data_IF_536324500068
#
_entry.id   IF_536324500068
#
_cell.length_a   1.000
_cell.length_b   1.000
_cell.length_c   1.000
_cell.angle_alpha   90.00
_cell.angle_beta   90.00
_cell.angle_gamma   90.00
#
_symmetry.space_group_name_H-M   'P 1'
#
loop_
_entity.id
_entity.type
_entity.pdbx_description
1 polymer ?
#
# COMPACT_ATOMS: atom_id res chain seq x y z
N UNK A 1 -1.18 -7.41 -1.08
CA UNK A 1 -0.65 -5.98 -1.44
C UNK A 1 0.67 -6.10 -1.71
N UNK A 2 1.46 -5.66 -3.19
CA UNK A 2 2.65 -5.06 -3.59
C UNK A 2 2.97 -3.85 -3.86
N UNK A 3 4.28 -3.82 -2.60
CA UNK A 3 4.34 -2.15 -2.52
C UNK A 3 6.21 -1.90 -2.60
N UNK A 4 6.84 -1.07 -2.97
CA UNK A 4 8.26 -0.80 -2.46
C UNK A 4 8.29 -0.48 -1.36
N UNK A 5 7.56 0.42 -1.12
CA UNK A 5 7.81 0.64 0.78
C UNK A 5 6.82 -0.16 1.60
N UNK A 6 6.22 -1.23 1.35
CA UNK A 6 5.84 -2.32 1.74
C UNK A 6 6.09 -2.61 3.37
N UNK A 7 7.21 -2.84 4.00
CA UNK A 7 7.83 -2.80 5.61
C UNK A 7 7.60 -1.47 6.43
N UNK A 8 7.42 -0.74 5.45
CA UNK A 8 7.70 0.59 6.22
C UNK A 8 5.96 1.14 6.81
N UNK A 9 5.21 0.75 5.23
CA UNK A 9 3.88 1.08 5.77
C UNK A 9 3.61 0.04 6.72
N UNK A 10 3.77 -1.36 6.45
CA UNK A 10 2.95 -2.16 7.69
C UNK A 10 3.39 -1.93 9.47
N UNK A 11 4.85 -1.46 9.04
CA UNK A 11 5.12 -0.70 10.82
C UNK A 11 4.25 0.38 10.72
N UNK A 12 4.04 1.17 10.19
CA UNK A 12 3.39 2.18 10.68
C UNK A 12 1.81 2.29 11.11
N UNK A 13 1.04 1.04 10.27
CA UNK A 13 -0.06 0.17 10.39
C UNK A 13 -0.09 -0.86 11.76
N UNK A 14 1.24 -1.17 12.27
CA UNK A 14 0.82 -2.24 13.14
C UNK A 14 1.26 -0.96 14.39
N UNK A 15 2.00 0.36 14.53
CA UNK A 15 2.26 1.35 15.67
C UNK A 15 1.22 2.31 15.92
N UNK A 16 0.39 2.55 14.52
CA UNK A 16 -0.77 3.33 15.04
C UNK A 16 -2.15 2.69 15.07
N UNK A 17 -2.39 1.99 14.24
CA UNK A 17 -3.57 1.39 14.22
C UNK A 17 -4.27 0.70 15.66
N UNK A 18 -5.01 0.75 16.74
CA UNK A 18 -5.37 0.59 17.38
C UNK A 18 -5.00 0.51 18.93
N UNK A 19 -3.84 1.84 18.61
CA UNK A 19 -3.82 2.69 19.69
C UNK A 19 -4.77 4.10 20.06
N UNK A 20 -3.71 4.25 21.51
CA UNK A 20 -5.36 5.28 21.58
C UNK A 20 -5.09 6.61 20.32
N UNK A 21 -4.16 6.72 19.43
CA UNK A 21 -3.77 7.46 18.54
C UNK A 21 -4.58 7.66 16.92
N UNK A 22 -4.83 5.93 16.85
CA UNK A 22 -5.90 6.15 15.79
C UNK A 22 -6.57 4.78 15.80
N UNK A 23 -8.44 5.26 16.14
CA UNK A 23 -9.09 4.29 16.32
C UNK A 23 -9.86 3.19 15.32
N UNK A 24 -9.59 1.98 15.70
CA UNK A 24 -9.71 1.06 14.85
C UNK A 24 -11.40 0.80 14.48
N UNK A 25 -11.46 0.88 12.97
CA UNK A 25 -12.63 1.25 12.42
C UNK A 25 -12.58 -0.14 11.12
N UNK A 26 -13.48 -0.72 10.46
CA UNK A 26 -13.57 -2.06 10.00
C UNK A 26 -12.81 -1.72 8.25
N UNK A 27 -12.06 -0.38 8.02
CA UNK A 27 -11.30 -0.02 7.36
C UNK A 27 -9.92 -0.06 7.49
N UNK A 28 -9.78 0.35 8.85
CA UNK A 28 -8.21 0.25 9.13
C UNK A 28 -7.76 -1.28 9.24
N UNK A 29 -8.71 -2.10 10.27
CA UNK A 29 -8.92 -3.71 10.47
C UNK A 29 -8.12 -4.61 9.13
N UNK A 30 -9.18 -4.06 8.02
CA UNK A 30 -8.71 -4.43 6.52
C UNK A 30 -7.44 -4.21 6.16
N UNK A 31 -7.25 -2.99 6.51
CA UNK A 31 -5.67 -2.61 6.24
C UNK A 31 -4.70 -3.84 7.14
N UNK A 32 -5.06 -3.59 7.97
CA UNK A 32 -3.94 -4.83 8.58
C UNK A 32 -4.07 -5.94 8.47
N UNK A 33 -5.17 -6.57 8.20
CA UNK A 33 -5.09 -7.63 7.11
C UNK A 33 -4.76 -8.44 6.27
N UNK A 34 -4.58 -6.95 5.33
CA UNK A 34 -3.19 -7.21 4.34
C UNK A 34 -2.30 -7.87 4.47
N UNK A 35 -2.49 -8.79 3.59
CA UNK A 35 -0.91 -9.27 3.42
C UNK A 35 0.24 -8.35 2.91
N UNK A 36 1.24 -8.19 2.63
CA UNK A 36 1.93 -7.14 2.58
C UNK A 36 3.31 -7.72 1.62
N UNK A 37 3.84 -7.37 0.55
CA UNK A 37 5.50 -8.27 -0.19
C UNK A 37 5.73 -6.95 -0.48
N UNK A 38 6.55 -6.88 -0.02
CA UNK A 38 7.72 -6.03 -0.86
C UNK A 38 7.77 -6.29 -2.32
N UNK A 39 7.96 -5.44 -3.45
CA UNK A 39 8.21 -5.32 -4.46
C UNK A 39 9.81 -6.10 -4.89
N UNK A 40 9.36 -7.00 -6.25
CA UNK A 40 10.54 -7.66 -6.68
C UNK A 40 11.51 -6.69 -6.62
N UNK A 41 11.61 -5.99 -7.79
CA UNK A 41 12.53 -4.79 -7.90
C UNK A 41 13.06 -4.04 -7.13
N UNK A 42 12.58 -3.72 -6.03
CA UNK A 42 13.17 -2.95 -4.71
C UNK A 42 13.67 -3.66 -3.66
N UNK A 43 13.56 -5.13 -3.65
CA UNK A 43 13.82 -5.47 -2.05
C UNK A 43 15.53 -5.18 -2.13
N UNK A 44 16.04 -5.44 -2.93
CA UNK A 44 17.87 -4.73 -2.78
C UNK A 44 18.21 -4.05 -2.06
N UNK A 45 16.61 -2.63 -1.93
CA UNK A 45 17.11 -1.67 -1.28
C UNK A 45 16.43 -1.67 0.37
N UNK A 46 15.99 -2.76 0.38
CA UNK A 46 15.07 -3.07 2.17
C UNK A 46 16.45 -4.19 3.07
N UNK A 47 16.85 -3.75 3.82
CA UNK A 47 18.06 -4.28 4.86
C UNK A 47 17.39 -4.87 6.09
N UNK A 48 16.05 -4.57 6.74
CA UNK A 48 15.49 -4.91 7.75
C UNK A 48 15.23 -6.48 7.52
N UNK A 49 15.31 -6.80 8.92
CA UNK A 49 15.31 -9.02 9.13
C UNK A 49 13.82 -9.16 8.33
N UNK A 50 12.55 -8.54 9.01
CA UNK A 50 11.34 -8.63 8.17
C UNK A 50 10.97 -8.53 7.20
N UNK A 51 12.03 -8.13 6.13
CA UNK A 51 12.45 -7.50 4.42
C UNK A 51 12.72 -9.21 4.17
N UNK A 52 13.28 -9.72 4.68
CA UNK A 52 14.21 -11.01 4.17
C UNK A 52 13.42 -12.20 4.58
N UNK A 53 12.47 -11.95 5.41
CA UNK A 53 11.93 -13.53 5.84
C UNK A 53 10.05 -12.78 5.12
N UNK A 54 9.43 -12.77 6.00
CA UNK A 54 7.95 -12.45 5.81
C UNK A 54 7.37 -11.38 4.54
N UNK A 55 8.16 -10.30 4.54
CA UNK A 55 7.76 -9.84 3.71
C UNK A 55 8.67 -9.90 1.91
N UNK A 56 9.46 -10.76 1.98
CA UNK A 56 10.52 -10.83 1.01
C UNK A 56 9.20 -11.13 -0.16
N UNK A 57 9.38 -11.14 -1.55
CA UNK A 57 8.29 -11.29 -2.47
C UNK A 57 8.30 -12.70 -2.91
N UNK A 58 9.32 -13.49 -3.19
CA UNK A 58 9.35 -15.21 -3.14
C UNK A 58 8.88 -15.85 -1.91
N UNK A 59 8.63 -15.45 -0.77
CA UNK A 59 8.09 -15.82 0.50
C UNK A 59 7.31 -16.69 -0.08
N UNK A 60 6.89 -17.87 -0.05
CA UNK A 60 5.41 -18.95 -0.38
C UNK A 60 3.88 -18.40 -0.07
N UNK A 61 4.12 -17.38 1.32
CA UNK A 61 2.41 -17.13 1.51
C UNK A 61 2.05 -15.84 0.65
N UNK A 62 3.13 -15.54 -0.30
CA UNK A 62 2.67 -14.42 -1.57
C UNK A 62 2.88 -14.87 -2.86
N UNK A 63 2.80 -16.10 -2.84
CA UNK A 63 2.83 -17.21 -4.44
C UNK A 63 1.10 -16.46 -4.82
N UNK A 64 0.25 -16.63 -4.07
CA UNK A 64 -1.17 -15.84 -4.54
C UNK A 64 -1.45 -14.77 -5.15
N UNK A 65 -1.05 -13.96 -4.38
CA UNK A 65 -0.42 -12.57 -4.21
C UNK A 65 -0.46 -12.10 -5.79
N UNK A 66 1.31 -12.65 -6.40
CA UNK A 66 1.91 -12.21 -7.67
C UNK A 66 1.17 -13.12 -8.71
N UNK A 67 0.18 -14.49 -8.55
CA UNK A 67 -0.44 -14.83 -9.34
C UNK A 67 -1.68 -14.13 -9.75
N UNK A 68 -2.42 -13.55 -9.00
CA UNK A 68 -3.38 -12.46 -9.05
C UNK A 68 -3.55 -11.07 -9.23
N UNK A 69 -2.59 -10.69 -9.58
CA UNK A 69 -2.34 -8.79 -9.64
C UNK A 69 -2.50 -9.22 -11.29
N UNK A 70 -3.08 -8.00 -11.66
CA UNK A 70 -3.57 -7.20 -12.52
C UNK A 70 -2.31 -6.46 -12.89
N UNK A 71 -1.03 -6.66 -13.72
CA UNK A 71 0.09 -5.43 -13.87
C UNK A 71 -0.83 -4.00 -14.61
N UNK A 72 -1.58 -4.55 -15.35
CA UNK A 72 -1.97 -3.32 -16.39
C UNK A 72 -2.84 -2.50 -15.20
N UNK A 73 -3.47 -2.60 -14.61
CA UNK A 73 -4.56 -1.83 -13.33
C UNK A 73 -3.25 -1.25 -12.06
N UNK A 74 -2.01 -1.97 -11.95
CA UNK A 74 -0.84 -1.15 -11.31
C UNK A 74 -0.34 -0.14 -11.92
N UNK A 75 0.20 -0.34 -13.49
CA UNK A 75 0.65 0.38 -13.77
C UNK A 75 0.13 1.53 -14.03
N UNK A 76 -1.36 1.67 -14.50
CA UNK A 76 -1.97 2.84 -14.61
C UNK A 76 -2.04 3.24 -13.54
N UNK A 77 -2.62 2.53 -12.14
CA UNK A 77 -2.45 3.39 -10.84
C UNK A 77 -1.03 3.74 -10.30
N UNK A 78 0.13 3.55 -10.74
CA UNK A 78 1.09 3.84 -10.44
C UNK A 78 1.79 4.88 -11.35
N UNK A 79 1.47 5.16 -12.85
CA UNK A 79 1.43 6.15 -13.85
C UNK A 79 0.46 7.11 -12.97
N UNK A 80 -0.27 7.31 -12.19
CA UNK A 80 -1.14 8.16 -11.71
C UNK A 80 -0.59 8.50 -10.84
N UNK A 81 -0.26 8.08 -9.68
CA UNK A 81 0.31 8.21 -8.48
C UNK A 81 1.67 8.68 -8.64
N UNK A 82 2.49 8.73 -9.47
CA UNK A 82 3.51 9.17 -9.88
C UNK A 82 3.81 10.71 -10.06
N UNK A 83 2.63 11.49 -10.49
CA UNK A 83 2.27 12.91 -10.46
C UNK A 83 2.61 13.52 -9.26
N UNK A 84 2.76 12.40 -7.92
CA UNK A 84 2.45 12.98 -6.31
C UNK A 84 3.92 12.37 -6.28
N UNK A 85 4.72 11.96 -7.17
CA UNK A 85 5.93 11.38 -5.85
C UNK A 85 6.79 12.11 -4.92
N UNK A 86 6.30 13.35 -5.00
CA UNK A 86 6.91 14.22 -4.01
C UNK A 86 6.22 14.43 -3.00
N UNK A 87 5.28 13.70 -2.62
CA UNK A 87 4.17 13.33 -1.76
C UNK A 87 4.66 11.98 -0.93
N UNK A 88 4.93 11.00 -1.58
CA UNK A 88 5.14 9.86 -1.42
C UNK A 88 6.29 9.52 -1.56
N UNK A 89 7.34 10.23 -1.72
CA UNK A 89 8.84 10.08 -1.51
C UNK A 89 9.02 10.01 -0.29
N UNK A 90 9.75 8.93 0.45
CA UNK A 90 10.68 8.89 1.37
C UNK A 90 9.36 8.47 2.80
N UNK A 91 8.54 7.31 3.21
CA UNK A 91 7.74 7.45 4.57
C UNK A 91 8.11 8.20 5.22
N UNK A 92 7.16 9.23 6.05
CA UNK A 92 7.17 9.81 6.96
C UNK A 92 5.97 10.13 7.41
N UNK A 93 5.66 10.05 8.91
CA UNK A 93 4.51 10.24 9.35
C UNK A 93 3.55 10.82 8.20
N UNK A 94 3.51 12.32 8.13
CA UNK A 94 2.23 12.90 7.34
C UNK A 94 2.42 12.59 5.75
N UNK A 95 2.83 12.23 5.21
CA UNK A 95 3.22 11.20 4.36
C UNK A 95 2.63 9.67 4.13
N UNK A 96 2.70 9.02 5.15
CA UNK A 96 1.83 7.97 5.45
C UNK A 96 0.03 8.09 5.28
N UNK A 97 0.02 9.47 6.19
CA UNK A 97 -1.54 9.83 6.19
C UNK A 97 -2.23 10.25 5.12
N UNK A 98 -1.03 11.02 3.95
CA UNK A 98 -2.05 10.87 2.79
C UNK A 98 -2.06 9.88 2.10
N UNK A 99 -0.86 8.67 2.03
CA UNK A 99 -1.43 7.69 1.09
C UNK A 99 -2.78 7.47 1.86
N UNK A 100 -2.77 6.89 2.86
CA UNK A 100 -3.73 6.48 3.28
C UNK A 100 -4.98 7.00 3.11
N UNK A 101 -5.15 8.38 3.13
CA UNK A 101 -6.11 9.09 2.63
C UNK A 101 -6.74 9.24 0.71
N UNK A 102 -5.66 8.78 0.33
CA UNK A 102 -6.01 8.77 -1.20
C UNK A 102 -6.33 6.99 -1.65
N UNK A 103 -5.82 6.30 -0.56
CA UNK A 103 -6.24 4.72 -0.43
C UNK A 103 -7.48 4.48 -0.11
N UNK A 104 -7.88 5.09 0.66
CA UNK A 104 -9.66 5.45 1.31
C UNK A 104 -10.40 6.01 0.50
N UNK A 105 -9.74 6.94 -0.59
CA UNK A 105 -10.74 7.68 -1.55
C UNK A 105 -10.99 6.92 -2.37
N UNK A 106 -10.21 5.50 -2.80
CA UNK A 106 -10.65 4.79 -4.11
C UNK A 106 -11.50 4.02 -3.88
N UNK A 107 -11.16 3.25 -2.74
CA UNK A 107 -12.01 2.30 -1.76
C UNK A 107 -13.31 3.18 -1.58
N UNK A 108 -13.35 4.24 -1.40
CA UNK A 108 -15.05 4.89 -1.42
C UNK A 108 -15.58 5.29 -3.03
N UNK A 109 -14.74 5.91 -3.72
CA UNK A 109 -15.32 5.24 -4.99
C UNK A 109 -15.93 4.20 -5.60
N UNK A 110 -15.07 3.44 -5.63
CA UNK A 110 -15.34 1.90 -5.80
C UNK A 110 -16.86 1.38 -5.30
N UNK A 111 -17.05 1.65 -4.02
CA UNK A 111 -18.25 1.67 -2.79
C UNK A 111 -19.23 2.26 -3.34
N UNK A 112 -19.37 3.87 -4.02
CA UNK A 112 -20.43 4.81 -4.11
C UNK A 112 -20.70 4.76 -5.44
N UNK A 113 -19.57 3.63 -6.53
CA UNK A 113 -19.75 3.76 -7.79
C UNK A 113 -19.60 5.25 -8.42
N UNK A 114 -18.92 5.87 -7.86
CA UNK A 114 -18.26 7.21 -8.59
C UNK A 114 -16.84 6.67 -9.10
N UNK A 115 -16.65 7.17 -10.41
CA UNK A 115 -15.49 7.55 -11.23
C UNK A 115 -14.65 8.19 -10.64
N UNK A 116 -13.18 7.09 -9.84
CA UNK A 116 -12.42 7.85 -9.12
C UNK A 116 -11.15 8.49 -10.13
N UNK A 117 -11.60 8.77 -11.36
CA UNK A 117 -10.91 9.41 -12.94
C UNK A 117 -11.79 9.85 -13.46
N UNK A 118 -12.06 11.61 -14.05
CA UNK A 118 -12.64 12.01 -15.20
C UNK A 118 -11.59 11.85 -15.48
N UNK A 119 -11.89 11.33 -16.89
CA UNK A 119 -10.99 11.31 -18.30
C UNK A 119 -10.78 12.98 -18.73
N UNK A 120 -9.94 13.31 -18.77
CA UNK A 120 -9.57 14.82 -19.33
C UNK A 120 -10.00 15.00 -20.53
N UNK A 121 -10.80 15.49 -20.85
CA UNK A 121 -11.35 15.80 -22.28
C UNK A 121 -10.23 16.81 -22.94
#
# INVERSE_FOLDING_TARGET
MCYDCACTLKLFINRHFGSNELKSTDSTQFLTSLAMAIDRFHVKNHKRPMCKTVMRPDHPCHNDIYASINTQVAEQGFSYLSKFKNSFRGYSYPKSTIFFTVLFHFKNCTTTGISSFEQAV
#
